data_IF_504558273022
#
_entry.id   IF_504558273022
#
_cell.length_a   1.000
_cell.length_b   1.000
_cell.length_c   1.000
_cell.angle_alpha   90.00
_cell.angle_beta   90.00
_cell.angle_gamma   90.00
#
_symmetry.space_group_name_H-M   'P 1'
#
loop_
_entity.id
_entity.type
_entity.pdbx_description
1 polymer ?
#
# COMPACT_ATOMS: atom_id res chain seq x y z
N UNK A 1 -15.04 1.27 28.88
CA UNK A 1 -13.99 1.77 28.31
C UNK A 1 -14.91 3.32 27.92
N UNK A 2 -13.54 4.30 28.44
CA UNK A 2 -14.17 5.69 27.81
C UNK A 2 -14.12 5.81 26.08
N UNK A 3 -15.20 7.00 26.08
CA UNK A 3 -15.83 6.90 24.68
C UNK A 3 -14.48 7.96 24.14
N UNK A 4 -13.45 8.59 24.62
CA UNK A 4 -12.52 8.87 24.45
C UNK A 4 -11.29 7.87 23.60
N UNK A 5 -11.03 7.06 24.54
CA UNK A 5 -10.19 5.97 24.07
C UNK A 5 -10.50 5.18 23.13
N UNK A 6 -11.42 5.20 22.49
CA UNK A 6 -12.11 4.59 21.47
C UNK A 6 -12.22 5.20 20.24
N UNK A 7 -12.04 6.60 20.21
CA UNK A 7 -11.86 7.69 19.48
C UNK A 7 -10.73 7.50 19.46
N UNK A 8 -9.72 7.15 20.15
CA UNK A 8 -8.11 7.81 19.97
C UNK A 8 -7.83 6.48 19.26
N UNK A 9 -8.52 5.18 19.19
CA UNK A 9 -7.74 4.31 18.66
C UNK A 9 -8.39 4.36 17.25
N UNK A 10 -9.89 4.63 16.71
CA UNK A 10 -10.46 4.52 15.81
C UNK A 10 -9.27 5.92 14.16
N UNK A 11 -8.94 7.16 15.36
CA UNK A 11 -8.21 8.10 14.68
C UNK A 11 -6.66 7.22 14.41
N UNK A 12 -6.10 6.35 15.26
CA UNK A 12 -4.95 5.59 14.86
C UNK A 12 -5.14 4.39 13.72
N UNK A 13 -6.37 3.95 13.85
CA UNK A 13 -7.06 3.01 12.58
C UNK A 13 -6.83 3.71 11.55
N UNK A 14 -7.29 4.90 11.56
CA UNK A 14 -7.16 5.62 10.38
C UNK A 14 -6.11 5.91 9.53
N UNK A 15 -5.09 6.57 10.50
CA UNK A 15 -3.86 7.27 10.22
C UNK A 15 -3.08 6.25 9.69
N UNK A 16 -3.06 4.66 10.30
CA UNK A 16 -2.10 3.49 10.25
C UNK A 16 -2.92 3.64 8.33
N UNK A 17 -3.60 3.48 8.45
CA UNK A 17 -4.81 3.26 6.42
C UNK A 17 -4.36 4.16 5.76
N UNK A 18 -4.11 5.83 6.28
CA UNK A 18 -3.75 7.04 5.42
C UNK A 18 -1.71 6.23 4.88
N UNK A 19 -1.21 5.85 6.20
CA UNK A 19 0.35 5.68 5.98
C UNK A 19 0.33 4.60 5.12
N UNK A 20 -0.70 3.52 5.25
CA UNK A 20 0.01 2.48 4.38
C UNK A 20 -0.77 2.96 3.05
N UNK A 21 -1.42 3.70 2.50
CA UNK A 21 -2.55 3.85 1.57
C UNK A 21 -1.01 4.99 0.99
N UNK A 22 -0.59 5.63 1.37
CA UNK A 22 0.73 6.64 0.59
C UNK A 22 2.04 5.49 0.48
N UNK A 23 2.53 4.54 1.29
CA UNK A 23 3.52 3.54 0.95
C UNK A 23 3.01 2.66 -0.32
N UNK A 24 1.94 2.29 -0.40
CA UNK A 24 1.26 1.50 -1.91
C UNK A 24 1.58 2.29 -2.48
N UNK A 25 1.19 3.75 -2.75
CA UNK A 25 1.25 4.18 -3.92
C UNK A 25 2.85 4.98 -4.31
N UNK A 26 4.04 5.01 -3.10
CA UNK A 26 4.93 4.87 -3.70
C UNK A 26 5.47 4.11 -4.10
N UNK A 27 4.95 3.16 -3.54
CA UNK A 27 5.46 1.43 -4.30
C UNK A 27 5.32 0.84 -5.83
N UNK A 28 3.76 1.77 -5.98
CA UNK A 28 3.52 1.48 -7.23
C UNK A 28 4.15 2.47 -8.08
N UNK A 29 4.77 3.75 -7.92
CA UNK A 29 5.60 4.42 -8.18
C UNK A 29 6.77 4.13 -8.87
N UNK A 30 7.23 3.41 -7.83
CA UNK A 30 8.67 2.64 -8.14
C UNK A 30 8.68 0.99 -8.86
N UNK A 31 7.39 0.67 -8.70
CA UNK A 31 7.68 -0.66 -10.01
C UNK A 31 7.96 0.01 -11.25
N UNK A 32 6.64 0.79 -11.31
CA UNK A 32 6.74 1.85 -12.31
C UNK A 32 7.83 2.31 -13.42
N UNK A 33 8.74 3.01 -12.22
CA UNK A 33 10.13 3.05 -12.79
C UNK A 33 10.76 2.57 -13.14
N UNK A 34 10.60 1.50 -12.68
CA UNK A 34 11.88 0.19 -12.93
C UNK A 34 11.39 -0.31 -14.17
N UNK A 35 9.77 -0.23 -14.74
CA UNK A 35 9.63 -1.17 -15.84
C UNK A 35 10.11 -0.17 -16.63
N UNK A 36 9.71 1.64 -16.63
CA UNK A 36 10.83 2.76 -17.52
C UNK A 36 11.87 2.54 -18.07
N UNK A 37 12.66 1.77 -17.19
CA UNK A 37 14.46 1.80 -16.95
C UNK A 37 14.77 1.72 -18.29
N UNK A 38 15.32 2.25 -19.05
CA UNK A 38 16.03 1.84 -20.54
C UNK A 38 16.64 0.84 -20.46
N UNK A 39 16.93 -0.12 -21.36
CA UNK A 39 17.55 -1.33 -21.95
C UNK A 39 19.22 -1.20 -21.47
N UNK A 40 20.26 -1.67 -21.32
CA UNK A 40 21.41 -1.27 -21.36
C UNK A 40 22.19 -1.89 -22.69
N UNK A 41 20.99 -2.71 -23.78
CA UNK A 41 21.71 -3.50 -24.78
C UNK A 41 21.98 -2.43 -25.98
N UNK A 42 21.65 -1.29 -26.25
CA UNK A 42 22.09 -0.44 -26.63
C UNK A 42 23.85 -0.05 -26.76
N UNK A 43 24.00 -0.08 -25.60
CA UNK A 43 25.40 0.71 -24.82
C UNK A 43 26.35 -0.60 -24.90
N UNK A 44 26.15 -1.75 -24.75
CA UNK A 44 26.87 -2.73 -24.61
C UNK A 44 27.03 -3.62 -26.14
N UNK A 45 26.52 -3.65 -26.87
CA UNK A 45 26.60 -4.03 -28.13
C UNK A 45 26.61 -5.73 -27.71
N UNK A 46 27.45 -6.17 -29.41
CA UNK A 46 27.00 -8.09 -28.94
C UNK A 46 27.55 -8.66 -27.80
N UNK A 47 29.01 -8.15 -27.23
CA UNK A 47 29.52 -8.59 -26.14
C UNK A 47 28.64 -8.76 -25.06
N UNK A 48 27.85 -7.64 -24.54
CA UNK A 48 27.21 -7.60 -23.55
C UNK A 48 25.55 -8.05 -23.79
N UNK A 49 25.45 -8.40 -24.25
CA UNK A 49 23.78 -9.04 -24.68
C UNK A 49 23.09 -10.02 -23.36
N UNK A 50 23.79 -10.81 -22.86
CA UNK A 50 24.16 -11.98 -22.00
C UNK A 50 23.66 -10.94 -20.62
N UNK A 51 24.70 -10.06 -20.60
CA UNK A 51 24.35 -9.16 -19.04
C UNK A 51 23.49 -8.02 -19.35
N UNK A 52 22.63 -7.66 -20.27
CA UNK A 52 21.56 -6.82 -20.61
C UNK A 52 20.49 -8.35 -20.82
N UNK A 53 20.17 -9.38 -21.19
CA UNK A 53 19.50 -10.12 -21.19
C UNK A 53 19.20 -9.96 -19.08
N UNK A 54 20.42 -10.50 -18.88
CA UNK A 54 19.99 -10.96 -17.28
C UNK A 54 19.50 -9.87 -16.56
N UNK A 55 19.96 -8.74 -16.93
CA UNK A 55 19.83 -7.18 -16.26
C UNK A 55 18.37 -6.93 -16.26
N UNK A 56 17.57 -7.43 -17.65
CA UNK A 56 16.33 -6.84 -17.82
C UNK A 56 15.76 -8.26 -17.05
N UNK A 57 15.69 -9.23 -17.14
CA UNK A 57 15.01 -10.49 -16.45
C UNK A 57 15.01 -9.78 -14.62
N UNK A 58 16.62 -9.59 -14.29
CA UNK A 58 16.16 -8.79 -12.84
C UNK A 58 15.32 -7.57 -12.55
N UNK A 59 15.19 -6.58 -13.62
CA UNK A 59 14.86 -5.80 -13.40
C UNK A 59 12.85 -5.95 -13.20
N UNK A 60 12.62 -7.11 -14.25
CA UNK A 60 11.30 -7.06 -14.42
C UNK A 60 10.72 -7.98 -13.54
N UNK A 61 11.83 -9.12 -12.65
CA UNK A 61 11.33 -10.06 -11.60
C UNK A 61 10.99 -8.82 -10.45
N UNK A 62 12.09 -7.44 -9.98
CA UNK A 62 12.12 -7.10 -9.03
C UNK A 62 10.94 -5.83 -9.01
N UNK A 63 10.88 -5.34 -10.57
CA UNK A 63 9.30 -4.48 -10.60
C UNK A 63 8.44 -5.35 -10.13
N UNK A 64 7.83 -6.38 -10.71
CA UNK A 64 6.92 -7.24 -10.15
C UNK A 64 6.80 -7.79 -8.59
N UNK A 65 7.51 -7.94 -8.14
CA UNK A 65 8.03 -8.27 -6.57
C UNK A 65 7.53 -6.79 -6.00
N UNK A 66 8.16 -5.89 -6.27
CA UNK A 66 7.76 -3.70 -5.88
C UNK A 66 6.25 -4.32 -6.09
N UNK A 67 5.85 -4.13 -7.19
CA UNK A 67 4.03 -4.21 -7.39
C UNK A 67 3.08 -4.77 -6.77
N UNK A 68 3.62 -6.23 -6.56
CA UNK A 68 2.78 -6.89 -5.42
C UNK A 68 2.92 -6.38 -4.13
N UNK A 69 4.18 -5.94 -3.65
CA UNK A 69 4.09 -5.43 -1.87
C UNK A 69 3.23 -4.59 -2.23
N UNK A 70 3.14 -3.62 -3.14
CA UNK A 70 2.59 -1.98 -3.48
C UNK A 70 0.78 -2.61 -3.20
N UNK A 71 0.59 -3.51 -3.48
CA UNK A 71 -0.89 -4.43 -3.55
C UNK A 71 -1.20 -4.87 -2.49
N UNK A 72 -0.13 -5.48 -1.75
CA UNK A 72 -0.48 -6.24 -0.47
C UNK A 72 -0.78 -4.66 0.70
N UNK A 73 0.08 -3.22 0.58
CA UNK A 73 0.08 -2.88 1.21
C UNK A 73 -1.34 -2.04 1.03
N UNK A 74 -1.67 -1.61 -0.44
CA UNK A 74 -2.85 -1.14 -0.44
C UNK A 74 -4.17 -1.71 0.57
N UNK A 75 -3.56 -3.32 0.36
CA UNK A 75 -4.96 -4.03 0.82
C UNK A 75 -4.81 -4.02 2.51
N UNK A 76 -3.83 -3.37 2.98
CA UNK A 76 -3.99 -3.19 4.23
C UNK A 76 -4.37 -2.45 4.84
N UNK A 77 -4.46 -1.03 3.82
CA UNK A 77 -4.83 0.27 3.86
C UNK A 77 -6.51 0.35 3.90
N UNK A 78 -6.80 -0.52 2.80
CA UNK A 78 -8.73 -1.05 2.54
C UNK A 78 -8.93 -1.29 3.68
N UNK A 79 -8.38 -2.38 4.89
CA UNK A 79 -8.67 -3.03 5.64
C UNK A 79 -8.70 -2.09 6.58
N UNK A 80 -7.73 -1.24 6.99
CA UNK A 80 -7.55 -0.33 7.77
C UNK A 80 -8.96 0.72 8.10
N UNK A 81 -9.25 0.79 7.01
CA UNK A 81 -10.24 2.08 6.22
C UNK A 81 -11.90 1.53 7.02
N UNK A 82 -12.37 -0.18 6.22
CA UNK A 82 -13.53 -0.57 6.77
C UNK A 82 -12.88 -1.17 8.02
N UNK A 83 -12.18 -1.26 8.40
CA UNK A 83 -12.51 -1.50 10.23
C UNK A 83 -12.73 -0.55 11.21
N UNK A 84 -12.35 1.05 10.43
CA UNK A 84 -12.79 2.54 11.21
C UNK A 84 -13.82 2.35 10.80
N UNK A 85 -14.61 2.55 9.78
CA UNK A 85 -15.57 2.37 9.51
C UNK A 85 -16.79 1.48 10.30
N UNK A 86 -16.33 0.35 10.36
CA UNK A 86 -17.16 -0.57 11.12
C UNK A 86 -17.17 -0.10 12.45
N UNK A 87 -16.20 0.49 13.33
CA UNK A 87 -16.31 0.88 14.76
C UNK A 87 -17.33 1.91 14.64
N UNK A 88 -16.98 2.99 13.64
CA UNK A 88 -17.97 3.90 13.93
C UNK A 88 -18.93 3.41 13.51
N UNK A 89 -19.58 2.80 12.56
CA UNK A 89 -21.03 2.86 12.68
C UNK A 89 -21.66 1.73 14.03
N UNK A 90 -21.02 1.26 14.41
CA UNK A 90 -21.22 0.09 15.49
C UNK A 90 -20.95 1.11 16.90
N UNK A 91 -20.42 2.32 16.85
CA UNK A 91 -20.80 3.38 17.80
C UNK A 91 -21.56 3.94 17.83
N UNK A 92 -22.01 4.56 16.36
CA UNK A 92 -23.11 5.05 16.65
C UNK A 92 -24.87 4.60 16.78
N UNK A 93 -24.49 3.14 16.18
CA UNK A 93 -25.75 2.11 16.56
C UNK A 93 -25.60 1.97 18.27
N UNK A 94 -24.70 1.69 18.95
CA UNK A 94 -24.87 1.85 20.61
C UNK A 94 -25.08 3.33 21.10
N UNK A 95 -25.02 4.14 20.70
CA UNK A 95 -25.05 5.99 20.90
C UNK A 95 -26.56 6.24 20.79
N UNK A 96 -27.76 4.93 19.69
CA UNK A 96 -29.13 5.25 19.46
C UNK A 96 -29.93 4.41 20.27
N UNK A 97 -28.91 3.64 20.71
CA UNK A 97 -29.99 2.80 21.10
C UNK A 97 -30.03 3.09 23.09
N UNK A 98 -29.46 4.39 23.45
CA UNK A 98 -28.76 4.98 25.00
C UNK A 98 -30.28 5.44 25.19
N UNK A 99 -30.77 5.54 26.41
CA UNK A 99 -31.99 6.03 26.60
C UNK A 99 -31.63 7.97 26.52
N UNK A 100 -32.81 8.65 25.86
CA UNK A 100 -32.18 10.21 26.25
C UNK A 100 -32.07 10.67 27.69
N UNK A 101 -31.07 11.42 27.82
CA UNK A 101 -30.81 12.10 28.92
C UNK A 101 -32.00 13.11 29.86
#
# INVERSE_FOLDING_TARGET
MPADTLRADMAAIRALGDALGAHAADLRAVAAALRSMPSPAAALGPIGQRFATAFTEAVNAHSDAVASLGARTGGGALSAENSAAGYDAAGQRAAALLPPV
#
